data_IF_469347203483
#
_entry.id   IF_469347203483
#
_cell.length_a   1.000
_cell.length_b   1.000
_cell.length_c   1.000
_cell.angle_alpha   90.00
_cell.angle_beta   90.00
_cell.angle_gamma   90.00
#
_symmetry.space_group_name_H-M   'P 1'
#
loop_
_entity.id
_entity.type
_entity.pdbx_description
1 polymer ?
#
# COMPACT_ATOMS: atom_id res chain seq x y z
N UNK A 1 16.91 -5.52 -21.43
CA UNK A 1 15.59 -6.53 -20.87
C UNK A 1 15.83 -7.69 -19.88
N UNK A 2 15.91 -7.72 -19.09
CA UNK A 2 15.53 -8.74 -18.39
C UNK A 2 15.11 -10.45 -18.80
N UNK A 3 15.67 -11.36 -19.03
CA UNK A 3 15.45 -12.80 -19.19
C UNK A 3 15.42 -13.61 -18.49
N UNK A 4 13.87 -14.41 -17.91
CA UNK A 4 14.04 -14.96 -17.12
C UNK A 4 14.47 -16.48 -17.72
N UNK A 5 15.30 -17.03 -16.75
CA UNK A 5 15.71 -18.17 -16.65
C UNK A 5 15.29 -19.21 -16.14
N UNK A 6 13.63 -19.51 -16.22
CA UNK A 6 12.77 -20.47 -16.08
C UNK A 6 13.42 -21.54 -15.22
N UNK A 7 13.61 -21.23 -13.80
CA UNK A 7 13.95 -21.68 -12.53
C UNK A 7 12.49 -22.14 -11.71
N UNK A 8 11.86 -21.04 -12.27
CA UNK A 8 10.45 -20.94 -11.52
C UNK A 8 9.65 -20.81 -12.42
N UNK A 9 8.39 -21.57 -12.92
CA UNK A 9 7.20 -21.17 -13.75
C UNK A 9 6.72 -20.31 -13.86
N UNK A 10 6.49 -19.16 -14.10
CA UNK A 10 5.57 -17.69 -13.95
C UNK A 10 4.12 -17.90 -13.66
N UNK A 11 3.85 -19.00 -13.94
CA UNK A 11 2.06 -20.21 -13.90
C UNK A 11 2.10 -20.56 -12.95
N UNK A 12 2.68 -20.44 -11.86
CA UNK A 12 2.93 -22.26 -10.78
C UNK A 12 1.58 -20.71 -9.95
N UNK A 13 1.05 -22.15 -9.23
CA UNK A 13 -0.37 -21.73 -8.69
C UNK A 13 0.56 -22.03 -7.13
N UNK A 14 0.36 -21.26 -6.04
CA UNK A 14 1.17 -21.36 -4.83
C UNK A 14 -0.27 -21.41 -3.99
N UNK A 15 -0.63 -22.95 -3.30
CA UNK A 15 -1.72 -23.42 -2.52
C UNK A 15 -1.48 -23.80 -0.86
N UNK A 16 -0.27 -23.69 -1.16
CA UNK A 16 0.96 -24.27 -0.20
C UNK A 16 1.93 -23.61 0.38
N UNK A 17 2.95 -24.00 1.56
CA UNK A 17 4.50 -23.98 1.28
C UNK A 17 5.16 -25.06 0.57
N UNK A 18 4.52 -26.00 0.29
CA UNK A 18 4.75 -27.56 -0.34
C UNK A 18 5.26 -27.42 -1.88
N UNK A 19 4.26 -26.12 -2.57
CA UNK A 19 4.46 -25.77 -4.01
C UNK A 19 5.54 -24.93 -4.04
N UNK A 20 5.85 -24.08 -2.74
CA UNK A 20 7.32 -23.31 -3.40
C UNK A 20 8.61 -23.88 -2.69
N UNK A 21 8.51 -24.96 -2.03
CA UNK A 21 9.78 -25.50 -1.03
C UNK A 21 10.74 -26.47 -2.15
N UNK A 22 9.96 -26.84 -2.58
CA UNK A 22 10.80 -27.58 -3.97
C UNK A 22 12.62 -26.76 -4.65
N UNK A 23 12.01 -25.39 -4.58
CA UNK A 23 12.64 -24.47 -5.38
C UNK A 23 13.69 -23.67 -4.05
N UNK A 24 13.34 -23.49 -3.27
CA UNK A 24 13.89 -23.19 -2.05
C UNK A 24 14.76 -24.23 -1.81
N UNK A 25 14.78 -25.99 -1.99
CA UNK A 25 15.37 -26.82 -1.81
C UNK A 25 16.38 -26.71 -2.69
N UNK A 26 16.19 -26.34 -3.93
CA UNK A 26 17.09 -26.47 -4.66
C UNK A 26 18.11 -25.34 -4.66
N UNK A 27 17.53 -23.78 -4.36
CA UNK A 27 18.68 -23.04 -4.31
C UNK A 27 19.37 -23.27 -3.04
N UNK A 28 19.11 -23.87 -1.59
CA UNK A 28 20.04 -23.99 -0.77
C UNK A 28 20.99 -24.90 -0.83
N UNK A 29 20.79 -25.92 -1.93
CA UNK A 29 21.81 -27.13 -2.43
C UNK A 29 22.12 -26.99 -3.67
N UNK A 30 21.97 -25.83 -3.92
CA UNK A 30 23.26 -25.13 -5.04
C UNK A 30 24.48 -24.80 -4.66
N UNK A 31 25.16 -25.40 -5.60
CA UNK A 31 27.04 -24.88 -5.94
C UNK A 31 27.08 -24.10 -5.98
N UNK A 32 27.60 -23.37 -5.06
CA UNK A 32 28.29 -21.88 -5.47
C UNK A 32 29.83 -21.68 -5.31
N UNK A 33 30.65 -21.72 -6.35
CA UNK A 33 31.99 -21.85 -6.48
C UNK A 33 32.56 -20.61 -6.79
N UNK A 34 32.18 -19.93 -7.58
CA UNK A 34 32.76 -18.22 -7.70
C UNK A 34 31.65 -17.21 -7.54
N UNK A 35 31.79 -15.97 -8.14
CA UNK A 35 30.99 -14.76 -8.08
C UNK A 35 29.73 -14.40 -9.57
N UNK A 36 30.17 -15.90 -10.88
CA UNK A 36 29.43 -15.68 -11.65
C UNK A 36 27.95 -16.76 -10.89
N UNK A 37 28.65 -18.10 -10.22
CA UNK A 37 27.49 -19.22 -9.77
C UNK A 37 27.04 -18.05 -8.76
N UNK A 38 27.57 -17.43 -8.12
CA UNK A 38 26.89 -16.32 -6.79
C UNK A 38 25.79 -15.80 -7.41
N UNK A 39 25.97 -15.00 -8.40
CA UNK A 39 25.07 -14.24 -9.02
C UNK A 39 23.64 -14.73 -9.97
N UNK A 40 23.93 -16.25 -9.97
CA UNK A 40 23.30 -16.79 -10.88
C UNK A 40 22.12 -17.63 -10.18
N UNK A 41 22.58 -17.37 -8.74
CA UNK A 41 21.79 -17.80 -7.61
C UNK A 41 21.00 -16.74 -7.01
N UNK A 42 21.67 -15.62 -7.09
CA UNK A 42 20.73 -14.49 -6.73
C UNK A 42 20.01 -14.26 -7.89
N UNK A 43 19.81 -14.57 -9.06
CA UNK A 43 18.81 -14.49 -10.16
C UNK A 43 17.49 -15.74 -9.61
N UNK A 44 18.28 -16.67 -9.47
CA UNK A 44 17.02 -17.66 -9.28
C UNK A 44 16.16 -17.86 -8.12
N UNK A 45 16.83 -17.09 -7.27
CA UNK A 45 16.28 -16.36 -5.81
C UNK A 45 15.04 -15.16 -5.97
N UNK A 46 15.65 -13.98 -6.81
CA UNK A 46 14.58 -13.26 -6.86
C UNK A 46 13.59 -13.60 -8.26
N UNK A 47 13.38 -14.79 -8.61
CA UNK A 47 12.85 -15.41 -10.12
C UNK A 47 11.74 -16.34 -8.66
N UNK A 48 12.03 -16.48 -8.07
CA UNK A 48 11.58 -17.76 -6.92
C UNK A 48 10.32 -16.40 -5.91
N UNK A 49 11.41 -15.46 -5.40
CA UNK A 49 10.09 -14.93 -4.59
C UNK A 49 9.15 -13.67 -5.82
N UNK A 50 9.62 -12.94 -7.05
CA UNK A 50 9.14 -12.60 -7.57
C UNK A 50 7.24 -13.53 -7.69
N UNK A 51 7.62 -14.95 -7.99
CA UNK A 51 6.33 -15.35 -8.19
C UNK A 51 5.49 -15.30 -7.05
N UNK A 52 6.01 -15.70 -5.36
CA UNK A 52 5.51 -15.38 -4.38
C UNK A 52 4.90 -14.14 -4.38
N UNK A 53 5.74 -12.74 -4.45
CA UNK A 53 4.96 -11.86 -4.35
C UNK A 53 3.81 -11.69 -5.23
N UNK A 54 4.15 -11.61 -6.38
CA UNK A 54 2.62 -11.73 -7.41
C UNK A 54 1.42 -12.13 -6.73
N UNK A 55 1.61 -13.62 -6.15
CA UNK A 55 0.21 -14.14 -5.54
C UNK A 55 0.28 -13.48 -4.57
N UNK A 56 1.39 -13.59 -3.59
CA UNK A 56 0.32 -12.99 -2.72
C UNK A 56 -0.19 -11.28 -2.87
N UNK A 57 0.68 -10.37 -3.79
CA UNK A 57 -0.17 -9.55 -3.86
C UNK A 57 -1.51 -9.89 -4.65
N UNK A 58 -1.90 -10.57 -5.44
CA UNK A 58 -2.92 -11.00 -5.54
C UNK A 58 -4.30 -11.14 -4.93
N UNK A 59 -4.16 -12.41 -3.57
CA UNK A 59 -4.64 -12.49 -2.73
C UNK A 59 -4.73 -11.11 -1.59
N UNK A 60 -4.41 -10.22 -1.56
CA UNK A 60 -4.20 -8.82 -0.68
C UNK A 60 -5.27 -7.86 -1.46
N UNK A 61 -5.11 -8.01 -3.13
CA UNK A 61 -5.85 -7.39 -4.12
C UNK A 61 -7.08 -7.87 -4.18
N UNK A 62 -7.80 -8.92 -4.00
CA UNK A 62 -8.92 -9.47 -3.94
C UNK A 62 -9.18 -9.45 -3.13
N UNK A 63 -9.12 -9.87 -2.11
CA UNK A 63 -9.50 -9.61 -0.15
C UNK A 63 -9.74 -8.00 -0.26
N UNK A 64 -8.77 -6.82 -0.63
CA UNK A 64 -9.42 -5.54 -0.53
C UNK A 64 -10.37 -4.71 -1.32
N UNK A 65 -10.42 -5.25 -2.41
CA UNK A 65 -11.66 -5.49 -3.39
C UNK A 65 -13.13 -5.59 -2.88
N UNK A 66 -13.10 -6.64 -2.37
CA UNK A 66 -14.01 -7.33 -1.83
C UNK A 66 -14.03 -7.93 -0.22
N UNK A 67 -14.01 -7.06 0.67
CA UNK A 67 -13.37 -7.43 2.16
C UNK A 67 -14.67 -8.25 2.63
N UNK A 68 -15.62 -8.56 2.47
CA UNK A 68 -16.89 -9.48 2.73
C UNK A 68 -17.01 -10.68 2.26
N UNK A 69 -16.03 -11.06 1.44
CA UNK A 69 -15.88 -12.64 0.04
C UNK A 69 -15.04 -13.21 1.16
N UNK A 70 -15.63 -14.51 1.92
CA UNK A 70 -14.74 -15.18 2.58
C UNK A 70 -13.86 -16.30 1.72
N UNK A 71 -13.90 -16.80 0.39
CA UNK A 71 -12.54 -17.21 -0.64
C UNK A 71 -11.83 -16.54 -0.38
N UNK A 72 -11.92 -15.00 -0.78
CA UNK A 72 -10.57 -13.93 -0.76
C UNK A 72 -9.86 -13.88 0.62
N UNK A 73 -10.21 -13.67 1.87
CA UNK A 73 -10.07 -13.85 3.27
C UNK A 73 -9.45 -14.98 3.39
N UNK A 74 -10.41 -16.21 3.41
CA UNK A 74 -9.07 -17.36 3.71
C UNK A 74 -7.72 -17.56 2.88
N UNK A 75 -7.72 -17.45 1.74
CA UNK A 75 -6.60 -16.96 0.23
C UNK A 75 -5.67 -16.36 1.24
N UNK A 76 -6.06 -14.69 1.21
CA UNK A 76 -5.32 -13.84 1.98
C UNK A 76 -4.55 -14.42 3.40
N UNK A 77 -5.21 -14.64 4.48
CA UNK A 77 -4.77 -15.41 5.64
C UNK A 77 -4.11 -16.62 5.25
N UNK A 78 -4.36 -17.71 4.32
CA UNK A 78 -3.65 -18.52 3.47
C UNK A 78 -2.27 -18.30 3.72
N UNK A 79 -1.74 -16.97 3.12
CA UNK A 79 -0.57 -16.41 2.30
C UNK A 79 0.07 -15.66 3.67
N UNK A 80 -0.66 -15.13 4.48
CA UNK A 80 -0.25 -14.10 5.74
C UNK A 80 0.23 -15.37 6.89
N UNK A 81 -0.39 -16.19 7.26
CA UNK A 81 -0.65 -16.94 8.33
C UNK A 81 0.47 -18.54 8.16
N UNK A 82 0.09 -18.94 6.70
CA UNK A 82 0.77 -20.20 6.56
C UNK A 82 1.94 -20.28 5.40
N UNK A 83 1.79 -19.64 4.19
CA UNK A 83 2.92 -19.52 3.51
C UNK A 83 3.79 -18.05 3.75
N UNK A 84 3.81 -17.09 4.16
CA UNK A 84 4.57 -16.34 3.92
C UNK A 84 5.91 -16.26 5.25
N UNK A 85 5.01 -16.85 6.61
CA UNK A 85 5.84 -17.47 7.52
C UNK A 85 7.17 -18.84 7.25
N UNK A 86 6.97 -19.55 6.70
CA UNK A 86 8.05 -20.43 5.94
C UNK A 86 8.58 -19.99 4.65
N UNK A 87 8.30 -18.88 4.35
CA UNK A 87 8.96 -17.99 3.64
C UNK A 87 10.05 -17.71 4.07
N UNK A 88 10.05 -16.62 4.87
CA UNK A 88 10.83 -15.46 5.69
C UNK A 88 11.94 -16.38 6.44
N UNK A 89 11.73 -17.66 6.96
CA UNK A 89 12.54 -18.78 7.28
C UNK A 89 13.46 -19.07 6.05
N UNK A 90 13.01 -19.56 5.57
CA UNK A 90 13.10 -20.38 3.93
C UNK A 90 14.62 -19.21 3.20
N UNK A 91 13.78 -18.10 3.32
CA UNK A 91 14.42 -16.66 2.41
C UNK A 91 15.65 -16.48 3.72
N UNK A 92 15.46 -16.46 4.52
CA UNK A 92 16.98 -16.10 5.85
C UNK A 92 17.69 -17.29 5.50
N UNK A 93 17.58 -18.48 5.19
CA UNK A 93 18.56 -19.58 5.00
C UNK A 93 19.53 -19.18 3.74
N UNK A 94 18.85 -19.06 2.61
CA UNK A 94 19.22 -18.21 1.22
C UNK A 94 20.01 -17.60 0.80
N UNK A 95 19.54 -15.89 1.46
CA UNK A 95 20.24 -14.68 2.34
C UNK A 95 21.42 -15.32 3.14
N UNK A 96 21.60 -15.67 4.22
CA UNK A 96 22.51 -15.90 5.00
C UNK A 96 23.41 -16.52 4.13
N UNK A 97 23.40 -17.72 3.14
CA UNK A 97 23.84 -18.12 1.98
C UNK A 97 25.01 -17.30 1.17
N UNK A 98 24.15 -16.52 0.92
CA UNK A 98 24.51 -15.79 -0.20
C UNK A 98 25.39 -14.27 0.39
N UNK A 99 24.91 -13.72 1.66
CA UNK A 99 26.13 -12.74 2.51
C UNK A 99 27.08 -13.23 2.72
N UNK A 100 27.21 -14.78 3.37
CA UNK A 100 27.91 -15.01 3.70
C UNK A 100 29.13 -15.79 2.86
N UNK A 101 29.10 -15.84 1.46
CA UNK A 101 29.46 -16.45 0.60
C UNK A 101 31.06 -15.53 0.18
N UNK A 102 32.23 -16.09 0.12
CA UNK A 102 33.64 -15.08 -0.37
C UNK A 102 33.35 -14.53 -1.07
N UNK A 103 32.89 -14.64 -2.11
CA UNK A 103 32.54 -14.13 -3.33
C UNK A 103 31.50 -12.77 -3.21
N UNK A 104 30.56 -13.05 -2.58
CA UNK A 104 29.54 -11.80 -1.90
C UNK A 104 30.41 -9.98 -2.58
N UNK A 105 31.81 -10.40 -1.50
CA UNK A 105 32.21 -8.76 -2.15
C UNK A 105 32.34 -8.38 -3.70
N UNK A 106 32.99 -9.53 -4.42
CA UNK A 106 33.34 -9.62 -5.83
C UNK A 106 32.08 -8.95 -6.76
N UNK A 107 30.86 -9.44 -6.49
CA UNK A 107 29.88 -8.76 -7.19
C UNK A 107 29.55 -7.46 -7.72
N UNK A 108 29.55 -7.34 -8.74
CA UNK A 108 29.85 -6.00 -9.13
C UNK A 108 28.42 -4.48 -8.79
N UNK A 109 29.06 -3.22 -8.13
CA UNK A 109 28.16 -2.90 -7.81
C UNK A 109 27.27 -2.01 -8.34
N UNK A 110 27.81 -1.77 -9.56
CA UNK A 110 26.52 -1.21 -10.79
C UNK A 110 25.26 -2.09 -11.04
N UNK A 111 25.48 -3.33 -10.72
CA UNK A 111 24.20 -4.22 -10.91
C UNK A 111 23.54 -4.93 -9.29
N UNK A 112 24.51 -4.90 -8.25
CA UNK A 112 24.41 -6.06 -7.26
C UNK A 112 24.33 -4.63 -5.96
N UNK A 113 24.52 -3.18 -6.84
CA UNK A 113 25.51 -2.77 -4.78
C UNK A 113 23.95 -2.33 -4.08
N UNK A 114 22.94 -2.20 -4.35
CA UNK A 114 21.86 -1.88 -3.52
C UNK A 114 21.40 -3.10 -2.94
N UNK A 115 20.97 -4.04 -4.18
CA UNK A 115 20.74 -5.57 -3.34
C UNK A 115 22.20 -6.02 -2.27
N UNK A 116 23.03 -5.90 -2.00
CA UNK A 116 24.04 -6.19 -1.27
C UNK A 116 23.61 -5.32 -0.06
N UNK A 117 23.10 -4.18 -0.06
CA UNK A 117 22.75 -3.09 1.13
C UNK A 117 21.56 -4.43 1.87
N UNK A 118 20.07 -4.19 0.47
CA UNK A 118 19.05 -4.67 1.52
C UNK A 118 19.19 -6.55 1.77
N UNK A 119 20.42 -6.63 1.44
CA UNK A 119 20.39 -8.62 1.86
C UNK A 119 20.93 -8.31 3.49
N UNK A 120 22.11 -7.60 3.30
CA UNK A 120 22.56 -7.32 4.70
C UNK A 120 22.15 -7.30 5.47
N UNK A 121 20.90 -5.60 5.54
CA UNK A 121 19.97 -5.50 6.56
C UNK A 121 18.62 -6.34 6.83
N UNK A 122 18.15 -6.66 5.93
CA UNK A 122 17.69 -8.05 5.89
C UNK A 122 17.51 -9.21 7.16
N UNK A 123 18.88 -9.56 6.84
CA UNK A 123 19.75 -10.59 7.96
C UNK A 123 19.88 -9.51 9.59
N UNK A 124 20.41 -8.64 9.31
CA UNK A 124 20.55 -7.72 10.22
C UNK A 124 19.04 -7.40 11.36
N UNK A 125 17.83 -7.17 10.73
CA UNK A 125 16.66 -7.14 11.22
C UNK A 125 15.83 -8.49 11.73
N UNK A 126 15.88 -9.88 10.75
CA UNK A 126 15.62 -10.86 11.03
C UNK A 126 15.70 -11.43 12.10
N UNK A 127 14.37 -11.85 13.02
CA UNK A 127 14.33 -12.39 13.93
C UNK A 127 13.16 -13.64 13.69
N UNK A 128 13.52 -14.45 14.11
CA UNK A 128 12.19 -16.24 13.86
C UNK A 128 11.65 -15.46 14.71
N UNK A 129 11.43 -14.70 16.14
CA UNK A 129 10.43 -14.34 17.09
C UNK A 129 9.25 -13.74 16.66
N UNK A 130 9.70 -12.78 15.42
CA UNK A 130 8.85 -11.55 14.52
C UNK A 130 8.29 -12.27 13.56
N UNK A 131 8.26 -13.65 12.99
CA UNK A 131 7.81 -14.02 11.63
C UNK A 131 6.62 -14.49 12.66
N UNK A 132 5.62 -15.08 13.75
CA UNK A 132 4.38 -14.99 13.80
C UNK A 132 3.98 -13.74 14.38
N UNK A 133 5.01 -12.79 14.91
CA UNK A 133 4.35 -11.28 15.40
C UNK A 133 3.76 -10.65 13.60
N UNK A 134 4.59 -10.80 12.54
CA UNK A 134 4.44 -9.85 11.34
C UNK A 134 2.94 -10.89 11.09
N UNK A 135 2.65 -12.00 11.08
CA UNK A 135 1.23 -12.83 10.85
C UNK A 135 -0.06 -12.18 11.68
N UNK A 136 0.23 -11.91 13.04
CA UNK A 136 -0.80 -11.55 13.91
C UNK A 136 -0.83 -10.12 13.53
N UNK A 137 -0.12 -9.39 12.94
CA UNK A 137 -0.11 -7.45 12.66
C UNK A 137 -0.99 -7.98 11.02
N UNK A 138 -0.57 -8.78 10.49
CA UNK A 138 -1.17 -9.08 9.40
C UNK A 138 -3.21 -9.40 9.30
N UNK A 139 -3.32 -9.92 10.67
CA UNK A 139 -4.91 -9.78 10.74
C UNK A 139 -5.58 -9.16 11.39
N UNK A 140 -4.83 -8.24 11.88
CA UNK A 140 -5.25 -7.21 12.74
C UNK A 140 -5.11 -6.22 11.59
N UNK A 141 -4.59 -5.76 10.62
CA UNK A 141 -4.92 -4.79 9.57
C UNK A 141 -5.94 -5.31 8.54
N UNK A 142 -5.63 -7.00 7.79
CA UNK A 142 -7.28 -7.25 7.63
C UNK A 142 -8.27 -7.24 8.49
N UNK A 143 -8.55 -7.30 9.44
CA UNK A 143 -9.90 -6.87 10.34
C UNK A 143 -10.19 -4.93 10.24
N UNK A 144 -8.91 -4.79 10.36
CA UNK A 144 -9.71 -3.13 10.26
C UNK A 144 -9.88 -2.66 8.58
N UNK A 145 -9.40 -3.60 7.68
CA UNK A 145 -9.63 -2.93 6.49
C UNK A 145 -11.02 -3.89 6.62
N UNK A 146 -11.78 -4.56 6.88
CA UNK A 146 -12.88 -5.26 7.05
C UNK A 146 -13.91 -4.58 8.07
N UNK A 147 -13.56 -3.44 8.82
CA UNK A 147 -14.12 -2.66 9.29
C UNK A 147 -14.20 -1.47 9.02
N UNK A 148 -13.76 -1.08 8.02
CA UNK A 148 -13.79 0.29 7.92
C UNK A 148 -14.54 -0.07 6.23
N UNK A 149 -14.05 -0.46 5.20
CA UNK A 149 -14.86 -0.93 4.36
C UNK A 149 -16.13 -1.36 4.33
N UNK A 150 -16.77 -1.45 5.45
CA UNK A 150 -18.15 -2.01 5.81
C UNK A 150 -18.94 -0.70 6.20
N UNK A 151 -18.20 0.58 6.39
CA UNK A 151 -18.96 1.67 6.86
C UNK A 151 -19.39 2.39 5.62
N UNK A 152 -20.51 2.81 5.70
CA UNK A 152 -21.80 3.62 4.76
C UNK A 152 -22.51 4.58 5.72
N UNK A 153 -23.16 5.42 5.18
CA UNK A 153 -24.21 6.34 5.53
C UNK A 153 -25.16 6.46 4.60
N UNK A 154 -26.27 6.85 5.24
CA UNK A 154 -27.70 7.25 5.17
C UNK A 154 -27.97 8.98 4.41
N UNK A 155 -27.81 9.05 3.30
CA UNK A 155 -28.31 10.54 3.08
C UNK A 155 -29.08 10.98 1.94
N UNK A 156 -30.60 11.67 2.25
CA UNK A 156 -31.07 11.39 1.43
C UNK A 156 -32.26 10.36 0.98
N UNK A 157 -32.03 9.24 1.71
CA UNK A 157 -32.61 7.87 1.97
C UNK A 157 -31.82 6.99 1.13
N UNK A 158 -30.46 7.20 0.60
CA UNK A 158 -29.70 6.33 -0.38
C UNK A 158 -28.77 5.61 0.44
N UNK A 159 -28.25 4.91 0.88
CA UNK A 159 -27.22 4.37 1.22
C UNK A 159 -25.85 4.34 0.15
N UNK A 160 -25.08 4.63 0.97
CA UNK A 160 -23.88 5.73 0.19
C UNK A 160 -22.39 5.00 1.03
N UNK A 161 -21.30 4.62 0.44
CA UNK A 161 -19.92 4.37 0.99
C UNK A 161 -19.17 5.83 1.07
N UNK A 162 -18.78 5.87 2.60
CA UNK A 162 -17.88 7.27 2.96
C UNK A 162 -17.13 8.14 2.01
N UNK A 163 -16.57 7.56 0.68
CA UNK A 163 -15.72 8.58 -0.50
C UNK A 163 -17.13 8.94 -1.15
N UNK A 164 -18.00 8.38 -1.24
CA UNK A 164 -19.32 9.09 -2.05
C UNK A 164 -20.16 10.17 -1.56
N UNK A 165 -20.11 9.97 0.14
CA UNK A 165 -20.99 11.00 1.12
C UNK A 165 -20.15 12.25 1.22
N UNK A 166 -18.59 11.74 1.38
CA UNK A 166 -17.81 13.01 1.26
C UNK A 166 -17.56 13.64 -0.42
N UNK A 167 -18.23 13.46 -1.42
CA UNK A 167 -18.41 14.30 -2.42
C UNK A 167 -19.43 15.96 -2.14
N UNK A 168 -20.25 15.08 -0.68
CA UNK A 168 -21.42 16.44 -0.70
C UNK A 168 -20.19 17.28 -0.01
N UNK A 169 -19.28 17.37 0.85
CA UNK A 169 -18.62 18.26 1.22
C UNK A 169 -18.29 19.75 0.41
N UNK A 170 -18.17 19.16 -0.58
CA UNK A 170 -17.75 20.10 -1.38
C UNK A 170 -19.19 20.89 -2.08
N UNK A 171 -20.12 20.93 -1.64
CA UNK A 171 -21.29 21.50 -1.84
C UNK A 171 -21.09 22.88 -1.78
N UNK A 172 -21.87 24.13 -2.76
CA UNK A 172 -22.08 25.24 -2.43
C UNK A 172 -22.89 25.14 -1.09
N UNK A 173 -24.00 24.52 -0.58
CA UNK A 173 -24.70 24.57 0.55
C UNK A 173 -24.36 24.27 1.40
N UNK A 174 -24.23 24.89 2.86
CA UNK A 174 -23.67 24.86 4.02
C UNK A 174 -24.80 23.62 4.79
N UNK A 175 -26.29 23.80 5.01
CA UNK A 175 -26.51 22.51 5.17
C UNK A 175 -26.16 21.15 4.76
N UNK A 176 -25.93 20.70 3.39
CA UNK A 176 -25.46 19.82 2.90
C UNK A 176 -24.27 19.45 3.32
N UNK A 177 -23.40 20.14 3.08
CA UNK A 177 -22.00 19.98 4.19
C UNK A 177 -22.40 19.18 5.28
N UNK A 178 -22.71 20.20 6.41
CA UNK A 178 -22.92 19.48 7.36
C UNK A 178 -23.10 18.37 7.63
N UNK A 179 -25.08 18.30 7.05
CA UNK A 179 -25.71 16.77 7.34
C UNK A 179 -24.49 15.69 6.81
N UNK A 180 -24.02 16.10 5.72
CA UNK A 180 -22.92 14.95 5.34
C UNK A 180 -21.91 14.65 6.25
N UNK A 181 -21.32 15.63 6.50
CA UNK A 181 -20.08 15.49 7.50
C UNK A 181 -20.13 14.94 8.91
N UNK A 182 -21.24 15.39 9.62
CA UNK A 182 -22.24 14.54 10.79
C UNK A 182 -22.25 13.43 10.46
N UNK A 183 -23.22 12.81 9.65
CA UNK A 183 -23.30 11.26 9.43
C UNK A 183 -21.89 10.34 9.03
N UNK A 184 -20.92 11.17 8.74
CA UNK A 184 -20.34 10.36 8.37
C UNK A 184 -19.02 10.34 9.44
N UNK A 185 -18.97 11.60 10.62
CA UNK A 185 -18.23 11.30 11.73
C UNK A 185 -18.80 10.32 12.69
N UNK A 186 -20.37 11.18 12.66
CA UNK A 186 -20.82 9.87 13.94
C UNK A 186 -20.78 8.37 13.27
N UNK A 187 -20.94 8.03 11.95
CA UNK A 187 -20.50 6.75 11.83
C UNK A 187 -19.28 6.36 12.06
N UNK A 188 -18.02 6.71 11.47
CA UNK A 188 -16.68 6.44 11.85
C UNK A 188 -16.69 6.87 13.54
N UNK A 189 -17.67 6.96 14.56
CA UNK A 189 -17.00 7.64 16.19
C UNK A 189 -18.17 6.32 16.34
N UNK A 190 -18.78 5.84 15.80
CA UNK A 190 -19.54 4.26 16.63
C UNK A 190 -18.76 3.38 16.42
N UNK A 191 -17.74 3.15 15.65
CA UNK A 191 -16.68 2.03 15.74
C UNK A 191 -15.50 2.59 16.07
N UNK A 192 -14.95 4.00 16.76
CA UNK A 192 -14.09 4.50 17.37
C UNK A 192 -12.94 3.07 18.29
N UNK A 193 -13.87 2.48 19.45
CA UNK A 193 -13.75 1.31 20.17
C UNK A 193 -13.10 0.63 19.66
N UNK A 194 -14.18 -0.20 18.38
CA UNK A 194 -12.79 -1.40 17.54
C UNK A 194 -11.56 -0.80 17.05
N UNK A 195 -11.40 0.01 16.58
CA UNK A 195 -10.36 0.23 15.70
C UNK A 195 -9.30 0.66 16.95
N UNK A 196 -10.06 1.70 17.97
CA UNK A 196 -9.10 1.42 18.85
C UNK A 196 -7.98 0.61 19.47
N UNK A 197 -8.91 -0.55 19.79
CA UNK A 197 -8.53 -2.16 20.03
C UNK A 197 -6.95 -2.51 19.13
N UNK A 198 -7.83 -2.74 17.79
CA UNK A 198 -6.78 -3.01 16.66
C UNK A 198 -5.89 -2.26 16.40
N UNK A 199 -5.48 -0.73 17.04
CA UNK A 199 -4.87 0.03 16.47
C UNK A 199 -3.79 -0.78 17.90
N UNK A 200 -4.49 -0.58 19.14
CA UNK A 200 -3.39 -0.85 20.28
C UNK A 200 -2.93 -2.27 20.21
N UNK A 201 -3.28 -3.06 19.77
CA UNK A 201 -3.43 -4.37 19.64
C UNK A 201 -1.89 -4.69 18.74
N UNK A 202 -1.87 -4.01 17.54
CA UNK A 202 -1.13 -3.85 16.45
C UNK A 202 -0.14 -3.17 16.74
N UNK A 203 -0.11 -2.48 18.14
CA UNK A 203 1.46 -1.67 18.25
C UNK A 203 2.22 -2.08 19.29
N UNK A 204 1.17 -2.66 19.85
CA UNK A 204 2.03 -3.93 20.82
C UNK A 204 3.11 -4.99 20.36
N UNK A 205 2.24 -5.18 19.46
CA UNK A 205 2.91 -6.58 18.37
C UNK A 205 4.46 -5.91 17.89
N UNK A 206 4.06 -4.88 17.02
CA UNK A 206 4.74 -3.41 16.21
C UNK A 206 5.83 -3.01 17.52
N UNK A 207 6.00 -3.18 18.58
CA UNK A 207 7.00 -2.57 19.75
C UNK A 207 7.58 -3.90 20.19
N UNK A 208 7.15 -4.87 20.21
CA UNK A 208 7.43 -5.88 20.61
C UNK A 208 8.65 -6.61 19.54
N UNK A 209 8.07 -6.34 18.12
CA UNK A 209 9.41 -7.06 17.18
C UNK A 209 10.43 -6.02 16.70
N UNK A 210 10.46 -4.50 17.38
CA UNK A 210 11.39 -3.78 17.34
C UNK A 210 12.66 -3.74 18.86
N UNK A 211 11.89 -4.84 19.73
CA UNK A 211 12.38 -5.09 20.69
C UNK A 211 13.36 -6.01 20.51
N UNK A 212 12.64 -7.28 19.86
CA UNK A 212 13.25 -8.77 19.68
C UNK A 212 14.28 -8.08 18.31
N UNK A 213 14.15 -7.55 17.45
CA UNK A 213 15.33 -6.86 16.60
C UNK A 213 16.66 -5.66 17.22
N UNK A 214 16.61 -5.46 18.32
CA UNK A 214 17.23 -4.56 19.28
C UNK A 214 16.85 -3.26 19.41
N UNK A 215 16.08 -2.65 18.66
CA UNK A 215 15.68 -1.37 18.78
C UNK A 215 14.87 -0.93 19.72
N UNK A 216 15.38 0.65 20.19
CA UNK A 216 14.70 0.98 21.30
C UNK A 216 13.05 1.30 21.04
N UNK A 217 12.93 2.16 19.86
CA UNK A 217 11.69 1.90 19.43
C UNK A 217 11.15 1.40 18.05
N UNK A 218 9.69 1.41 17.56
CA UNK A 218 9.50 1.21 16.52
C UNK A 218 9.68 1.65 15.27
N UNK A 219 9.68 3.11 15.74
CA UNK A 219 9.98 4.18 13.96
C UNK A 219 11.34 4.15 13.54
N UNK A 220 12.13 3.52 14.35
CA UNK A 220 13.53 3.23 13.98
C UNK A 220 14.02 1.77 13.15
N UNK A 221 12.84 1.23 13.94
CA UNK A 221 13.02 0.00 13.49
C UNK A 221 12.23 -0.59 11.79
N UNK A 222 11.07 0.45 11.82
CA UNK A 222 10.56 0.19 10.80
C UNK A 222 11.48 1.32 9.76
N UNK A 223 12.12 2.05 10.21
CA UNK A 223 12.81 2.97 9.12
C UNK A 223 13.97 2.12 8.26
N UNK A 224 14.59 1.40 9.05
CA UNK A 224 15.85 0.39 8.42
C UNK A 224 14.55 -0.73 7.72
N UNK A 225 13.45 -1.40 8.41
CA UNK A 225 12.62 -2.29 7.52
C UNK A 225 12.30 -2.10 5.91
N UNK A 226 12.02 -0.57 5.90
CA UNK A 226 11.85 0.28 5.05
C UNK A 226 13.02 0.64 3.97
N UNK A 227 14.08 -0.01 4.61
CA UNK A 227 15.69 -0.15 3.67
C UNK A 227 16.06 1.59 3.28
N UNK A 228 15.42 2.51 3.96
CA UNK A 228 15.87 3.84 4.10
C UNK A 228 17.50 3.91 4.08
N UNK A 229 18.38 3.65 3.33
CA UNK A 229 19.74 3.91 3.31
C UNK A 229 20.39 5.56 2.98
N UNK A 230 19.62 6.70 2.44
CA UNK A 230 20.05 7.94 2.04
C UNK A 230 20.19 8.52 3.42
N UNK A 231 18.85 8.83 3.89
CA UNK A 231 18.18 9.43 5.04
C UNK A 231 18.35 8.84 6.61
N UNK A 232 18.26 9.54 7.53
CA UNK A 232 17.94 9.35 9.01
C UNK A 232 16.68 9.57 9.14
N UNK A 233 15.66 8.89 10.31
CA UNK A 233 14.73 9.44 11.46
C UNK A 233 14.95 10.53 11.62
N UNK A 234 16.39 11.38 11.62
CA UNK A 234 16.10 12.89 12.12
C UNK A 234 15.80 13.46 11.37
N UNK A 235 16.79 13.18 9.99
CA UNK A 235 16.28 13.79 8.57
C UNK A 235 14.79 14.23 8.81
N UNK A 236 14.07 13.03 8.71
CA UNK A 236 12.76 12.91 8.40
C UNK A 236 11.80 14.22 9.63
N UNK A 237 12.41 13.83 10.89
CA UNK A 237 12.14 14.78 11.75
C UNK A 237 12.36 16.44 11.70
N UNK A 238 13.42 16.89 10.62
CA UNK A 238 14.10 18.06 10.31
C UNK A 238 13.30 18.73 9.59
N UNK A 239 12.69 17.59 8.72
CA UNK A 239 11.96 18.05 7.39
C UNK A 239 10.23 18.33 7.92
N UNK A 240 10.05 17.66 9.05
CA UNK A 240 8.90 18.15 9.92
C UNK A 240 8.79 19.34 10.24
N UNK A 241 9.69 19.90 11.27
CA UNK A 241 9.79 20.84 11.75
C UNK A 241 10.03 21.87 10.69
N UNK A 242 10.62 21.83 9.46
CA UNK A 242 10.70 22.59 8.25
C UNK A 242 9.41 23.12 7.56
N UNK A 243 8.38 21.90 7.60
CA UNK A 243 7.06 22.11 7.12
C UNK A 243 5.99 22.70 8.48
N UNK A 244 6.30 22.66 9.64
CA UNK A 244 5.59 23.73 10.74
C UNK A 244 5.79 24.78 10.84
N UNK A 245 7.50 25.64 10.64
CA UNK A 245 7.85 26.59 10.49
C UNK A 245 7.53 27.20 9.24
N UNK A 246 7.52 26.56 7.92
CA UNK A 246 7.30 27.40 6.43
C UNK A 246 5.86 27.04 6.08
N UNK A 247 5.61 26.06 5.97
CA UNK A 247 4.19 25.69 4.92
C UNK A 247 2.97 25.52 6.11
N UNK A 248 3.09 25.57 7.11
CA UNK A 248 1.91 25.55 8.16
C UNK A 248 1.28 27.20 8.00
N UNK A 249 1.96 27.50 8.12
CA UNK A 249 1.52 29.51 8.05
C UNK A 249 1.27 29.71 6.71
N UNK A 250 1.43 29.28 6.00
CA UNK A 250 0.78 29.55 4.30
C UNK A 250 -0.26 28.49 4.07
N UNK A 251 -0.30 27.10 4.80
CA UNK A 251 -1.53 26.67 4.53
C UNK A 251 -2.76 27.52 5.26
N UNK A 252 -2.52 27.83 6.58
CA UNK A 252 -3.15 29.06 7.52
C UNK A 252 -4.35 30.08 6.44
N UNK A 253 -3.23 30.53 5.50
CA UNK A 253 -3.51 31.74 4.46
C UNK A 253 -3.97 31.31 3.59
N UNK A 254 -4.21 30.34 3.25
CA UNK A 254 -4.87 29.72 2.29
C UNK A 254 -6.37 29.06 2.52
N UNK A 255 -6.20 28.44 3.90
CA UNK A 255 -7.26 28.25 4.77
C UNK A 255 -8.36 29.57 4.74
N UNK A 256 -7.70 30.89 4.91
CA UNK A 256 -8.54 32.20 5.98
C UNK A 256 -8.91 32.65 4.21
N UNK A 257 -8.35 32.78 3.22
CA UNK A 257 -8.75 32.95 2.02
C UNK A 257 -9.82 32.50 1.38
N UNK A 258 -10.05 30.93 1.48
CA UNK A 258 -10.99 29.93 1.48
C UNK A 258 -11.84 30.24 2.33
N UNK A 259 -11.95 30.56 3.49
CA UNK A 259 -13.20 31.18 4.05
C UNK A 259 -13.72 32.38 3.96
N UNK A 260 -12.56 33.34 3.64
CA UNK A 260 -13.48 34.25 3.17
C UNK A 260 -14.38 34.44 1.91
N UNK A 261 -13.77 33.68 0.81
CA UNK A 261 -14.58 33.50 -0.18
C UNK A 261 -15.92 32.74 0.00
N UNK A 262 -16.41 31.97 1.21
CA UNK A 262 -17.57 31.28 1.80
C UNK A 262 -18.44 32.58 2.15
N UNK A 263 -17.55 33.63 2.38
CA UNK A 263 -18.46 34.58 3.38
C UNK A 263 -18.82 34.58 4.52
N UNK A 264 -18.00 33.47 5.59
CA UNK A 264 -17.76 32.99 6.79
C UNK A 264 -17.02 33.84 7.47
N UNK A 265 -17.65 34.57 8.93
CA UNK A 265 -16.67 35.11 9.82
C UNK A 265 -15.55 33.80 10.50
N UNK A 266 -14.77 34.18 11.28
CA UNK A 266 -13.46 33.21 11.68
C UNK A 266 -14.28 32.17 13.04
N UNK A 267 -15.41 32.66 13.40
CA UNK A 267 -15.86 32.51 14.57
C UNK A 267 -16.89 30.81 13.91
N UNK A 268 -17.20 31.14 13.09
CA UNK A 268 -18.60 30.42 12.36
C UNK A 268 -17.91 29.51 11.30
N UNK A 269 -16.54 29.72 11.04
CA UNK A 269 -16.04 28.73 10.36
C UNK A 269 -16.30 26.91 10.94
N UNK A 270 -16.13 25.69 10.39
CA UNK A 270 -16.45 24.58 10.84
C UNK A 270 -15.70 23.29 9.68
N UNK A 271 -15.61 22.30 10.21
CA UNK A 271 -14.77 21.31 9.43
C UNK A 271 -15.23 21.01 8.55
N UNK A 272 -16.75 21.12 8.18
CA UNK A 272 -17.69 20.89 7.25
C UNK A 272 -17.36 22.13 5.81
N UNK A 273 -16.74 22.78 6.47
CA UNK A 273 -16.86 23.91 5.56
C UNK A 273 -15.56 24.03 4.59
N UNK A 274 -14.65 23.42 4.72
CA UNK A 274 -13.21 22.96 4.70
C UNK A 274 -12.69 22.52 3.21
N UNK A 275 -14.04 22.18 2.62
CA UNK A 275 -13.71 21.72 1.05
C UNK A 275 -15.16 22.21 0.13
N UNK A 276 -15.57 23.05 1.25
CA UNK A 276 -16.89 23.69 -0.11
C UNK A 276 -16.73 24.77 -0.41
N UNK A 277 -17.68 24.82 -1.83
CA UNK A 277 -17.44 25.96 -2.64
C UNK A 277 -17.87 26.97 -2.33
N UNK A 278 -17.98 28.30 -2.83
CA UNK A 278 -18.61 29.12 -2.66
C UNK A 278 -20.27 29.26 -3.12
N UNK A 279 -21.24 30.00 -2.87
CA UNK A 279 -22.24 30.07 -3.15
C UNK A 279 -22.15 30.61 -4.71
N UNK A 280 -22.80 29.62 -5.58
CA UNK A 280 -23.42 29.56 -7.24
C UNK A 280 -22.20 29.32 -7.74
N UNK A 281 -21.08 28.36 -6.80
CA UNK A 281 -20.18 27.64 -7.73
C UNK A 281 -20.33 26.12 -7.82
N UNK A 282 -20.27 25.36 -8.66
CA UNK A 282 -20.15 23.65 -8.11
C UNK A 282 -18.42 23.51 -8.08
N UNK A 283 -18.51 22.51 -7.46
CA UNK A 283 -17.27 21.79 -7.97
C UNK A 283 -16.85 20.92 -8.74
N UNK A 284 -15.49 20.76 -9.14
CA UNK A 284 -15.22 20.52 -10.17
C UNK A 284 -15.30 18.73 -10.56
N UNK A 285 -16.45 18.49 -11.47
CA UNK A 285 -16.67 16.61 -11.77
C UNK A 285 -15.83 16.34 -12.76
N UNK A 286 -14.94 16.20 -12.94
CA UNK A 286 -14.19 15.43 -14.15
C UNK A 286 -14.57 14.01 -14.66
N UNK A 287 -14.97 13.39 -13.79
CA UNK A 287 -15.59 11.87 -14.35
C UNK A 287 -17.06 11.59 -13.71
N UNK A 288 -17.94 10.35 -14.22
CA UNK A 288 -18.86 10.18 -13.71
C UNK A 288 -18.67 8.60 -13.34
N UNK A 289 -17.91 7.81 -14.26
CA UNK A 289 -16.97 6.87 -13.58
C UNK A 289 -15.64 6.71 -13.74
N UNK A 290 -15.31 4.98 -13.28
CA UNK A 290 -14.42 4.72 -13.10
C UNK A 290 -13.78 4.13 -14.86
N UNK A 291 -14.63 3.79 -15.62
CA UNK A 291 -13.78 3.78 -17.17
C UNK A 291 -13.63 5.01 -17.98
N UNK A 292 -14.69 6.48 -17.57
CA UNK A 292 -14.13 7.60 -18.20
C UNK A 292 -13.09 8.41 -17.50
N UNK A 293 -13.13 7.73 -15.93
CA UNK A 293 -11.70 8.46 -15.79
C UNK A 293 -10.23 7.88 -16.01
N UNK A 294 -10.76 6.68 -16.56
CA UNK A 294 -8.93 5.99 -17.29
C UNK A 294 -8.94 6.27 -18.49
N UNK A 295 -10.62 6.61 -19.79
CA UNK A 295 -10.31 7.31 -20.65
C UNK A 295 -9.75 8.50 -20.88
N UNK A 296 -9.91 9.29 -19.95
CA UNK A 296 -9.33 10.24 -19.60
C UNK A 296 -7.83 10.36 -19.39
N UNK A 297 -7.30 9.97 -18.52
CA UNK A 297 -5.83 9.14 -18.04
C UNK A 297 -5.51 8.85 -19.31
N UNK A 298 -5.55 7.88 -19.97
CA UNK A 298 -5.30 7.21 -21.07
C UNK A 298 -5.12 8.48 -22.44
N UNK A 299 -6.36 9.35 -22.81
CA UNK A 299 -5.99 10.38 -23.35
C UNK A 299 -5.12 11.40 -23.11
N UNK A 300 -5.12 12.05 -21.78
CA UNK A 300 -4.23 13.01 -21.14
C UNK A 300 -2.60 12.11 -21.45
N UNK A 301 -2.43 10.72 -20.53
CA UNK A 301 -0.89 11.00 -20.61
C UNK A 301 -0.57 10.42 -22.10
N UNK A 302 -1.20 10.14 -22.79
CA UNK A 302 -0.72 9.72 -24.70
C UNK A 302 -0.77 11.13 -24.76
N UNK A 303 -0.82 12.13 -24.66
CA UNK A 303 -0.68 13.54 -24.87
C UNK A 303 0.59 13.69 -24.26
N UNK A 304 1.16 13.55 -23.19
CA UNK A 304 2.28 13.99 -22.69
C UNK A 304 3.47 13.15 -22.64
N UNK A 305 3.36 11.81 -23.39
CA UNK A 305 4.20 10.57 -23.67
C UNK A 305 3.64 9.77 -24.80
N UNK A 306 3.73 8.91 -25.82
CA UNK A 306 2.88 8.13 -26.38
C UNK A 306 2.87 6.54 -25.34
N UNK A 307 4.24 6.27 -24.90
CA UNK A 307 4.58 5.20 -24.66
C UNK A 307 3.64 5.20 -23.22
N UNK A 308 3.43 6.61 -22.34
CA UNK A 308 2.30 6.45 -21.12
C UNK A 308 1.32 6.22 -21.53
N UNK A 309 0.41 6.68 -22.37
CA UNK A 309 -0.11 5.60 -22.86
C UNK A 309 -1.13 4.71 -23.49
N UNK A 310 0.25 4.60 -23.93
CA UNK A 310 0.28 2.30 -24.38
C UNK A 310 0.43 2.15 -22.93
N UNK A 311 1.40 2.34 -22.13
CA UNK A 311 1.18 1.56 -21.22
C UNK A 311 -0.14 1.37 -20.61
N UNK A 312 -1.55 2.52 -20.00
CA UNK A 312 -2.35 2.59 -19.02
C UNK A 312 -3.11 1.79 -20.43
N UNK A 313 -3.22 1.78 -21.63
CA UNK A 313 -3.81 0.83 -22.59
C UNK A 313 -3.48 -0.57 -22.53
N UNK A 314 -2.29 -1.30 -22.09
CA UNK A 314 -1.59 -2.67 -21.63
C UNK A 314 -2.44 -2.85 -20.63
N UNK A 315 -2.25 -2.30 -19.40
CA UNK A 315 -3.08 -2.29 -17.67
C UNK A 315 -4.44 -2.53 -18.09
N UNK A 316 -5.27 -1.82 -18.83
CA UNK A 316 -6.37 -1.79 -19.07
C UNK A 316 -6.87 -2.99 -19.65
N UNK A 317 -6.09 -3.57 -21.07
CA UNK A 317 -6.24 -4.32 -21.27
C UNK A 317 -6.14 -5.84 -20.46
N UNK A 318 -5.38 -6.07 -19.63
CA UNK A 318 -5.27 -7.02 -18.69
C UNK A 318 -5.86 -6.57 -17.36
N UNK A 319 -6.78 -5.82 -17.59
CA UNK A 319 -8.22 -5.45 -16.59
C UNK A 319 -7.16 -5.18 -14.76
N UNK A 320 -6.20 -4.53 -14.74
CA UNK A 320 -5.54 -4.40 -13.96
C UNK A 320 -5.89 -2.61 -13.30
N UNK A 321 -7.28 -2.49 -12.89
CA UNK A 321 -7.81 -1.23 -12.27
C UNK A 321 -9.05 -1.82 -11.72
N UNK A 322 -9.03 -1.16 -10.21
CA UNK A 322 -10.54 -1.31 -9.34
C UNK A 322 -10.57 0.34 -9.04
N UNK A 323 -11.15 0.92 -10.08
CA UNK A 323 -11.27 2.53 -9.51
C UNK A 323 -12.25 3.09 -8.64
N UNK A 324 -13.59 2.50 -8.53
CA UNK A 324 -14.74 3.27 -8.43
C UNK A 324 -15.04 2.46 -6.46
N UNK A 325 -15.47 3.54 -5.85
CA UNK A 325 -15.87 3.19 -4.17
C UNK A 325 -17.09 2.55 -4.30
N UNK A 326 -17.17 1.51 -3.76
CA UNK A 326 -18.57 0.62 -2.99
C UNK A 326 -17.98 0.36 -1.70
N UNK A 327 -19.25 -0.04 -1.16
CA UNK A 327 -19.28 -0.82 -0.61
C UNK A 327 -18.77 -2.47 0.02
N UNK A 328 -18.04 -2.45 0.66
CA UNK A 328 -17.20 -3.91 1.07
C UNK A 328 -15.60 -3.79 0.43
N UNK A 329 -15.65 -2.49 -0.10
CA UNK A 329 -14.04 -2.45 -0.62
C UNK A 329 -13.75 -1.72 0.59
N UNK A 330 -12.51 -2.20 0.81
CA UNK A 330 -11.18 -1.67 1.43
C UNK A 330 -10.93 -0.26 1.05
N UNK A 331 -10.77 0.81 2.34
CA UNK A 331 -10.19 2.41 2.17
C UNK A 331 -9.09 2.56 1.50
N UNK A 332 -9.06 3.91 1.10
CA UNK A 332 -7.92 4.25 0.35
C UNK A 332 -7.64 4.22 -0.93
N UNK A 333 -6.40 3.91 -1.34
CA UNK A 333 -6.02 3.51 -2.67
C UNK A 333 -4.67 3.10 -2.55
N UNK A 334 -4.09 2.30 -3.90
CA UNK A 334 -2.89 2.15 -3.71
C UNK A 334 -2.52 1.64 -5.35
N UNK A 335 -0.97 1.94 -5.38
CA UNK A 335 -0.57 1.12 -6.60
C UNK A 335 0.25 -0.18 -6.19
N UNK A 336 0.11 -1.34 -6.68
CA UNK A 336 0.54 -2.43 -6.05
C UNK A 336 1.40 -3.41 -7.78
N UNK A 337 2.54 -3.17 -7.34
CA UNK A 337 3.58 -3.65 -8.55
C UNK A 337 3.39 -5.48 -8.29
N UNK A 338 3.10 -5.82 -9.56
CA UNK A 338 3.10 -7.40 -10.16
C UNK A 338 4.41 -7.69 -11.03
N UNK A 339 5.16 -8.43 -9.68
CA UNK A 339 6.42 -8.54 -10.41
C UNK A 339 6.28 -9.57 -11.26
N UNK A 340 6.07 -10.42 -11.62
CA UNK A 340 6.05 -11.79 -12.69
C UNK A 340 5.67 -10.87 -14.15
N UNK A 341 4.30 -10.26 -14.00
CA UNK A 341 3.73 -9.37 -15.14
C UNK A 341 4.31 -8.35 -15.25
N UNK A 342 5.05 -7.67 -14.29
CA UNK A 342 5.79 -6.29 -14.89
C UNK A 342 4.81 -4.73 -14.93
N UNK A 343 3.57 -5.10 -14.75
CA UNK A 343 2.84 -3.83 -14.62
C UNK A 343 2.31 -3.84 -13.36
N UNK A 344 1.93 -2.64 -13.01
CA UNK A 344 0.85 -2.65 -11.56
C UNK A 344 -0.50 -2.71 -10.92
N UNK A 345 -1.33 -2.68 -10.56
CA UNK A 345 -2.68 -3.15 -10.43
C UNK A 345 -2.63 -1.87 -9.52
N UNK A 346 -3.79 -0.98 -10.25
CA UNK A 346 -4.11 0.53 -9.69
C UNK A 346 -5.52 -0.27 -8.93
N UNK A 347 -5.91 0.35 -7.53
CA UNK A 347 -6.83 0.10 -7.01
C UNK A 347 -7.55 1.62 -5.78
N UNK A 348 -8.25 2.64 -6.49
CA UNK A 348 -8.72 3.52 -5.91
C UNK A 348 -10.30 3.37 -5.25
N UNK A 349 -11.15 4.63 -4.84
CA UNK A 349 -12.01 4.67 -4.12
C UNK A 349 -12.42 6.02 -4.50
N UNK A 350 -12.36 6.25 -5.84
CA UNK A 350 -12.75 7.24 -6.69
C UNK A 350 -14.22 7.92 -6.33
N UNK A 351 -14.67 8.66 -6.80
CA UNK A 351 -15.94 9.70 -6.16
C UNK A 351 -16.66 10.83 -7.35
N UNK A 352 -15.42 10.95 -8.50
CA UNK A 352 -15.66 11.38 -9.25
C UNK A 352 -15.08 13.24 -8.73
N UNK A 353 -14.70 13.24 -8.10
CA UNK A 353 -13.67 14.62 -7.27
C UNK A 353 -12.32 15.02 -8.54
N UNK A 354 -12.58 16.23 -8.29
CA UNK A 354 -10.78 17.03 -9.11
C UNK A 354 -9.62 16.19 -8.02
N UNK A 355 -10.43 15.65 -6.83
CA UNK A 355 -8.94 14.91 -6.25
C UNK A 355 -8.74 13.86 -6.15
N UNK A 356 -9.57 13.17 -6.67
CA UNK A 356 -9.48 11.67 -7.56
C UNK A 356 -8.65 11.69 -8.63
N UNK A 357 -8.02 12.88 -9.15
CA UNK A 357 -7.35 12.95 -10.65
C UNK A 357 -6.10 13.14 -10.77
N UNK A 358 -5.79 14.20 -9.35
CA UNK A 358 -4.52 14.81 -8.63
C UNK A 358 -4.23 14.15 -8.06
#
# INVERSE_FOLDING_TARGET
MYQPTNFIPTDLTINSWADLKPYFDALISSEVNDSEALGQLIVHYSETLSVFHEQNAWSYINMSRETTNQEYLDRHELFATKISPELEKAANVVEKMIVNHPSFSDLPDTRFGQLKKKLRRELELFREENVELSAEISKLSTQYDQLTGGLTVTLDGEEMPMPKASVRLQSSDRDIRKEAWLAISEKRYSVKEEADRIYNDMLKLRVQSAKNAGYENYRDFSHDQHQRFDYTPQDAVDFQNAIEEHIVPLAKKIGESHRDKLGLAKDDYRPWDGAGEPEGQEALKPFETGSELLEHAVNIFSEIHPQFGENLKAMKSAELFDLESRKGKAPGGYNYGLETTGMPFIFMNAAGTHRDVV
#
